data_IF_395916701074
#
_entry.id   IF_395916701074
#
_cell.length_a   1.000
_cell.length_b   1.000
_cell.length_c   1.000
_cell.angle_alpha   90.00
_cell.angle_beta   90.00
_cell.angle_gamma   90.00
#
_symmetry.space_group_name_H-M   'P 1'
#
loop_
_entity.id
_entity.type
_entity.pdbx_description
1 polymer ?
#
# COMPACT_ATOMS: atom_id res chain seq x y z
N UNK A 1 11.08 48.08 -56.95
CA UNK A 1 9.85 46.98 -56.51
C UNK A 1 10.71 45.92 -55.89
N UNK A 2 10.80 45.58 -55.12
CA UNK A 2 9.88 45.33 -54.04
C UNK A 2 10.67 45.81 -52.44
N UNK A 3 9.39 45.96 -51.76
CA UNK A 3 9.80 46.12 -50.61
C UNK A 3 9.91 45.28 -49.16
N UNK A 4 11.47 45.33 -48.91
CA UNK A 4 11.94 44.28 -47.37
C UNK A 4 10.97 44.91 -46.42
N UNK A 5 10.18 46.08 -46.47
CA UNK A 5 9.78 46.25 -44.76
C UNK A 5 8.04 45.46 -44.22
N UNK A 6 7.71 44.04 -45.61
CA UNK A 6 6.75 43.48 -44.88
C UNK A 6 6.92 42.19 -44.23
N UNK A 7 8.37 42.05 -43.38
CA UNK A 7 8.44 40.41 -43.06
C UNK A 7 8.65 40.69 -41.62
N UNK A 8 9.00 41.99 -40.82
CA UNK A 8 9.09 42.34 -39.60
C UNK A 8 7.72 42.59 -38.87
N UNK A 9 6.43 42.39 -39.24
CA UNK A 9 5.35 42.50 -38.56
C UNK A 9 4.95 41.45 -37.90
N UNK A 10 5.14 40.32 -37.73
CA UNK A 10 4.40 39.15 -37.50
C UNK A 10 5.78 38.18 -36.28
N UNK A 11 6.08 38.98 -35.47
CA UNK A 11 6.84 38.24 -34.25
C UNK A 11 6.21 38.69 -32.91
N UNK A 12 5.27 39.75 -33.15
CA UNK A 12 4.88 40.18 -31.69
C UNK A 12 3.21 39.66 -31.26
N UNK A 13 2.62 38.19 -31.83
CA UNK A 13 1.46 37.64 -31.45
C UNK A 13 1.50 36.43 -31.29
N UNK A 14 2.62 35.83 -30.48
CA UNK A 14 2.71 34.21 -30.17
C UNK A 14 2.68 34.31 -29.28
N UNK A 15 2.96 35.42 -28.43
CA UNK A 15 2.99 34.65 -27.06
C UNK A 15 2.36 34.01 -25.81
N UNK A 16 0.96 34.29 -25.88
CA UNK A 16 -0.40 33.72 -25.19
C UNK A 16 -0.05 32.15 -26.25
N UNK A 17 0.03 31.72 -27.14
CA UNK A 17 -0.23 29.97 -27.78
C UNK A 17 1.14 29.55 -26.92
N UNK A 18 2.50 29.97 -27.32
CA UNK A 18 3.91 29.43 -26.72
C UNK A 18 3.90 29.19 -24.72
N UNK A 19 3.59 30.48 -24.38
CA UNK A 19 3.42 30.68 -22.93
C UNK A 19 2.94 29.42 -22.53
N UNK A 20 0.86 29.03 -22.94
CA UNK A 20 0.30 28.35 -22.80
C UNK A 20 0.89 26.86 -22.80
N UNK A 21 1.22 26.49 -23.70
CA UNK A 21 2.34 25.18 -24.32
C UNK A 21 3.21 24.90 -23.26
N UNK A 22 4.34 25.57 -22.83
CA UNK A 22 5.18 25.46 -22.09
C UNK A 22 4.80 25.87 -20.39
N UNK A 23 3.47 26.12 -20.39
CA UNK A 23 2.84 26.16 -18.80
C UNK A 23 2.36 24.57 -18.73
N UNK A 24 1.54 24.11 -20.09
CA UNK A 24 1.38 23.09 -19.84
C UNK A 24 2.43 21.85 -19.64
N UNK A 25 3.11 21.96 -20.86
CA UNK A 25 3.89 20.77 -20.76
C UNK A 25 5.24 21.00 -19.21
N UNK A 26 5.22 22.08 -18.36
CA UNK A 26 5.38 22.24 -17.26
C UNK A 26 4.59 21.69 -16.40
N UNK A 27 3.30 21.92 -16.26
CA UNK A 27 2.25 21.30 -15.71
C UNK A 27 2.39 19.93 -15.48
N UNK A 28 2.50 19.00 -16.59
CA UNK A 28 2.31 18.13 -16.76
C UNK A 28 3.52 16.84 -16.58
N UNK A 29 4.62 17.92 -16.65
CA UNK A 29 6.02 16.99 -16.12
C UNK A 29 6.38 17.32 -14.80
N UNK A 30 5.42 18.39 -13.90
CA UNK A 30 5.48 17.68 -12.31
C UNK A 30 4.29 17.35 -12.05
N UNK A 31 3.27 16.88 -12.49
CA UNK A 31 2.33 15.85 -12.50
C UNK A 31 2.89 14.29 -12.75
N UNK A 32 4.22 14.43 -13.64
CA UNK A 32 4.83 13.02 -13.80
C UNK A 32 5.99 12.59 -12.88
N UNK A 33 6.49 13.89 -12.07
CA UNK A 33 7.83 14.00 -11.38
C UNK A 33 7.11 14.03 -9.81
N UNK A 34 5.82 14.17 -9.49
CA UNK A 34 5.38 14.11 -7.87
C UNK A 34 4.37 12.75 -8.73
N UNK A 35 5.62 11.77 -8.69
CA UNK A 35 4.37 10.09 -8.95
C UNK A 35 3.58 9.62 -7.16
N UNK A 36 2.53 9.59 -7.54
CA UNK A 36 1.65 9.29 -6.32
C UNK A 36 2.37 7.72 -6.15
N UNK A 37 3.24 7.75 -5.68
CA UNK A 37 4.25 5.90 -5.01
C UNK A 37 2.75 6.45 -3.43
N UNK A 38 2.00 5.96 -4.06
CA UNK A 38 0.97 5.59 -3.02
C UNK A 38 2.03 3.78 -2.39
N UNK A 39 2.76 4.32 -0.88
CA UNK A 39 3.68 3.79 -0.64
C UNK A 39 2.46 2.96 0.19
N UNK A 40 1.82 1.64 0.10
CA UNK A 40 1.32 0.13 0.33
C UNK A 40 1.52 0.50 1.81
N UNK A 41 1.17 1.30 2.92
CA UNK A 41 1.41 1.37 4.56
C UNK A 41 1.62 -0.16 4.81
N UNK A 42 2.68 -1.15 4.81
CA UNK A 42 2.42 -1.88 5.21
C UNK A 42 2.38 -2.15 7.01
N UNK A 43 1.31 -2.13 7.31
CA UNK A 43 0.89 -2.40 8.52
C UNK A 43 1.11 -3.58 9.57
N UNK A 44 2.83 -3.88 9.44
CA UNK A 44 2.97 -5.27 10.19
C UNK A 44 1.94 -5.56 11.56
N UNK A 45 1.62 -6.62 11.38
CA UNK A 45 0.98 -7.14 12.40
C UNK A 45 1.65 -8.01 13.48
N UNK A 46 1.25 -7.60 14.88
CA UNK A 46 2.46 -7.58 15.86
C UNK A 46 1.76 -8.61 16.89
N UNK A 47 2.23 -10.27 17.20
CA UNK A 47 1.37 -10.84 18.49
C UNK A 47 1.40 -10.10 19.70
N UNK A 48 2.78 -10.05 19.78
CA UNK A 48 3.10 -9.04 21.33
C UNK A 48 1.91 -8.53 21.22
N UNK A 49 1.20 -7.51 20.77
CA UNK A 49 0.20 -6.35 20.62
C UNK A 49 -1.01 -6.90 20.91
N UNK A 50 -1.52 -8.40 21.14
CA UNK A 50 -2.46 -9.21 21.32
C UNK A 50 -2.33 -9.58 22.49
N UNK A 51 -3.50 -10.48 23.18
CA UNK A 51 -3.72 -11.02 24.38
C UNK A 51 -3.20 -12.58 24.05
N UNK A 52 -2.34 -12.47 23.10
CA UNK A 52 -1.60 -13.98 22.97
C UNK A 52 0.03 -13.67 22.19
N UNK A 53 0.85 -13.94 23.09
CA UNK A 53 2.24 -13.75 23.04
C UNK A 53 2.44 -14.93 22.22
N UNK A 54 3.58 -14.80 21.34
CA UNK A 54 3.50 -16.02 20.32
C UNK A 54 5.12 -16.48 21.37
N UNK A 55 5.41 -17.17 22.71
CA UNK A 55 6.60 -16.82 23.59
C UNK A 55 7.21 -18.12 23.48
N UNK A 56 8.27 -18.67 22.98
CA UNK A 56 9.11 -19.96 23.23
C UNK A 56 8.82 -20.99 22.09
N UNK A 57 7.34 -21.86 22.63
CA UNK A 57 6.87 -22.86 21.58
C UNK A 57 6.02 -22.51 20.73
N UNK A 58 5.29 -21.23 20.97
CA UNK A 58 4.50 -20.84 19.96
C UNK A 58 4.81 -20.34 19.19
N UNK A 59 6.02 -19.61 19.18
CA UNK A 59 6.55 -18.85 17.88
C UNK A 59 7.11 -19.67 16.86
N UNK A 60 7.04 -21.33 17.17
CA UNK A 60 7.64 -22.19 16.26
C UNK A 60 6.81 -22.98 15.78
N UNK A 61 5.07 -22.59 15.66
CA UNK A 61 4.17 -22.89 15.45
C UNK A 61 3.94 -22.58 14.32
N UNK A 62 3.40 -23.30 12.87
CA UNK A 62 3.03 -22.83 11.63
C UNK A 62 1.49 -22.19 12.65
N UNK A 63 1.26 -21.16 11.09
CA UNK A 63 0.07 -20.06 11.66
C UNK A 63 -1.25 -21.16 11.07
N UNK A 64 -1.11 -21.74 10.58
CA UNK A 64 -2.12 -22.54 10.27
C UNK A 64 -2.37 -23.47 11.36
N UNK A 65 -1.73 -23.85 12.27
CA UNK A 65 -2.39 -24.85 13.51
C UNK A 65 -3.24 -24.02 14.64
N UNK A 66 -3.11 -22.77 14.03
CA UNK A 66 -4.36 -21.95 14.98
C UNK A 66 -5.15 -21.02 13.91
N UNK A 67 -4.75 -20.71 12.72
CA UNK A 67 -5.70 -19.91 11.50
C UNK A 67 -5.89 -20.97 11.16
N UNK A 68 -6.62 -21.84 11.53
CA UNK A 68 -7.52 -22.69 10.28
C UNK A 68 -8.06 -21.81 8.99
N UNK A 69 -8.03 -22.58 8.06
CA UNK A 69 -8.65 -21.60 6.68
C UNK A 69 -8.06 -19.97 6.19
N UNK A 70 -7.00 -19.71 6.87
CA UNK A 70 -6.72 -18.65 7.07
C UNK A 70 -7.42 -17.48 7.67
N UNK A 71 -7.91 -18.28 8.91
CA UNK A 71 -9.05 -17.20 9.52
C UNK A 71 -8.35 -17.09 10.56
N UNK A 72 -8.05 -15.84 10.69
CA UNK A 72 -7.06 -14.82 11.86
C UNK A 72 -7.74 -14.41 13.20
N UNK A 73 -9.01 -14.54 13.49
CA UNK A 73 -9.93 -13.71 13.87
C UNK A 73 -10.30 -14.82 14.70
N UNK A 74 -10.56 -14.47 16.70
CA UNK A 74 -11.63 -15.25 16.94
C UNK A 74 -11.28 -17.09 17.20
N UNK A 75 -9.64 -16.78 17.05
CA UNK A 75 -8.71 -17.69 17.65
C UNK A 75 -8.65 -17.93 18.98
N UNK A 76 -8.94 -19.32 19.73
CA UNK A 76 -8.63 -19.69 20.33
C UNK A 76 -7.23 -19.30 21.67
N UNK A 77 -7.67 -18.81 22.70
CA UNK A 77 -6.57 -18.26 23.48
C UNK A 77 -6.28 -19.04 24.83
N UNK A 78 -6.96 -19.75 24.96
CA UNK A 78 -6.87 -20.64 26.16
C UNK A 78 -6.63 -21.97 26.18
N UNK A 79 -5.50 -22.13 27.11
CA UNK A 79 -4.30 -23.49 27.01
C UNK A 79 -5.23 -24.75 26.34
N UNK A 80 -6.58 -24.99 27.14
CA UNK A 80 -7.29 -26.19 26.58
C UNK A 80 -8.01 -26.41 25.69
N UNK A 81 -7.90 -25.31 24.75
CA UNK A 81 -8.77 -25.06 23.43
C UNK A 81 -7.78 -26.06 22.25
N UNK A 82 -7.00 -25.69 22.48
CA UNK A 82 -4.98 -26.32 21.73
C UNK A 82 -4.60 -27.13 22.34
N UNK A 83 -4.41 -27.44 23.86
CA UNK A 83 -4.20 -28.96 24.14
C UNK A 83 -4.94 -29.44 25.13
N UNK A 84 -4.82 -31.60 24.73
CA UNK A 84 -5.56 -31.60 25.65
C UNK A 84 -4.02 -32.23 26.89
N UNK A 85 -4.93 -32.56 27.78
CA UNK A 85 -4.04 -33.67 29.17
C UNK A 85 -3.22 -34.63 28.14
N UNK A 86 -3.22 -35.15 27.34
CA UNK A 86 -2.62 -36.46 26.43
C UNK A 86 -1.55 -35.81 24.85
N UNK A 87 -2.15 -34.63 24.55
CA UNK A 87 -1.25 -33.86 23.37
C UNK A 87 -1.86 -32.91 22.46
N UNK A 88 -1.68 -32.42 21.92
CA UNK A 88 -2.25 -31.41 20.68
C UNK A 88 -3.20 -31.76 19.96
N UNK A 89 -4.60 -30.74 20.50
CA UNK A 89 -5.93 -30.99 19.25
C UNK A 89 -6.04 -29.83 18.47
N UNK A 90 -6.48 -30.19 17.52
CA UNK A 90 -6.51 -28.87 16.58
C UNK A 90 -7.56 -27.83 16.54
N UNK A 91 -6.71 -26.67 16.81
CA UNK A 91 -7.82 -25.59 17.05
C UNK A 91 -8.77 -25.61 16.29
N UNK A 92 -10.30 -25.73 16.76
CA UNK A 92 -11.19 -26.05 15.77
C UNK A 92 -11.52 -24.07 15.86
N UNK A 93 -11.63 -23.74 14.67
CA UNK A 93 -12.39 -22.53 14.59
C UNK A 93 -13.30 -22.19 15.03
N UNK A 94 -13.41 -20.86 16.20
CA UNK A 94 -14.62 -20.76 17.32
C UNK A 94 -16.00 -20.64 16.48
N UNK A 95 -16.89 -21.59 17.15
CA UNK A 95 -17.91 -21.39 16.25
C UNK A 95 -18.75 -20.30 17.26
N UNK A 96 -20.08 -20.24 16.49
CA UNK A 96 -20.61 -18.94 16.64
C UNK A 96 -21.35 -18.50 17.78
#
# INVERSE_FOLDING_TARGET
>A
MYSISSLFMNVSKSNFSLKVFLLLFFMICNLAIFGVAEAAESRSFNHDETSFSLDFVHARVNCESCHVQGVFQGTPTQCYDCHSTTGRIQASAASP
#
